data_IF_662601327522
#
_entry.id   IF_662601327522
#
_cell.length_a   1.000
_cell.length_b   1.000
_cell.length_c   1.000
_cell.angle_alpha   90.00
_cell.angle_beta   90.00
_cell.angle_gamma   90.00
#
_symmetry.space_group_name_H-M   'P 1'
#
loop_
_entity.id
_entity.type
_entity.pdbx_description
1 polymer ?
#
# COMPACT_ATOMS: atom_id res chain seq x y z
N UNK A 1 -8.54 5.21 16.05
CA UNK A 1 -7.73 4.67 15.20
C UNK A 1 -8.41 5.05 13.94
N UNK A 2 -8.15 4.73 12.31
CA UNK A 2 -8.48 5.01 11.66
C UNK A 2 -9.10 3.06 10.60
N UNK A 3 -10.13 2.88 9.81
CA UNK A 3 -10.39 1.73 9.44
C UNK A 3 -9.27 1.04 8.99
N UNK A 4 -9.64 -0.20 8.98
CA UNK A 4 -8.27 -1.23 8.54
C UNK A 4 -8.61 -1.24 6.73
N UNK A 5 -10.01 -0.69 6.39
CA UNK A 5 -9.90 -0.15 4.76
C UNK A 5 -8.65 0.92 4.12
N UNK A 6 -8.73 1.48 5.09
CA UNK A 6 -7.33 2.63 5.04
C UNK A 6 -5.76 2.21 5.27
N UNK A 7 -5.90 0.85 6.30
CA UNK A 7 -4.55 0.28 6.53
C UNK A 7 -4.07 -0.76 5.57
N UNK A 8 -5.29 -1.63 4.83
CA UNK A 8 -5.18 -2.65 3.98
C UNK A 8 -5.58 -1.87 2.40
N UNK A 9 -4.67 -0.93 1.65
CA UNK A 9 -5.21 -0.48 0.40
C UNK A 9 -4.93 -1.62 -0.62
N UNK A 10 -5.55 -1.74 -1.51
CA UNK A 10 -4.77 -2.92 -3.19
C UNK A 10 -4.20 -1.38 -3.26
N UNK A 11 -3.53 -2.08 -4.08
CA UNK A 11 -2.81 -1.01 -5.19
C UNK A 11 -1.63 -1.31 -6.05
N UNK A 12 -0.59 -0.35 -6.51
CA UNK A 12 0.21 -0.56 -7.36
C UNK A 12 1.50 -0.43 -6.39
N UNK A 13 2.87 -1.47 -6.50
CA UNK A 13 4.11 -1.06 -6.43
C UNK A 13 4.97 -0.33 -7.25
N UNK A 14 6.06 -0.02 -6.80
CA UNK A 14 6.63 -0.28 -5.38
C UNK A 14 6.76 0.80 -4.91
N UNK A 15 6.08 1.71 -5.01
CA UNK A 15 5.87 2.66 -3.23
C UNK A 15 4.54 3.00 -2.82
N UNK A 16 4.11 3.32 -1.56
CA UNK A 16 3.11 3.96 -1.18
C UNK A 16 2.73 5.15 -1.23
N UNK A 17 4.27 6.16 -0.99
CA UNK A 17 4.53 7.42 -0.82
C UNK A 17 5.16 8.00 -2.50
N UNK A 18 5.28 6.74 -3.40
CA UNK A 18 5.97 7.82 -4.71
C UNK A 18 5.17 7.05 -5.64
N UNK A 19 4.24 5.69 -5.70
CA UNK A 19 3.38 5.46 -6.48
C UNK A 19 2.12 5.52 -6.40
N UNK A 20 1.76 4.57 -5.29
CA UNK A 20 -0.23 5.04 -4.79
C UNK A 20 -0.66 6.05 -4.44
N UNK A 21 0.25 6.94 -3.66
CA UNK A 21 0.04 8.51 -2.85
C UNK A 21 -0.65 9.65 -4.74
N UNK A 22 0.80 9.64 -5.58
CA UNK A 22 0.37 10.28 -6.72
C UNK A 22 -0.51 9.94 -7.67
N UNK A 23 -0.66 8.36 -8.05
CA UNK A 23 -1.57 7.75 -8.59
C UNK A 23 -2.98 8.54 -7.90
N UNK A 24 -3.31 8.03 -6.87
CA UNK A 24 -4.48 8.26 -5.93
C UNK A 24 -5.10 10.06 -6.14
N UNK A 25 -4.02 10.79 -5.77
CA UNK A 25 -3.85 12.73 -6.04
C UNK A 25 -4.40 12.66 -7.74
N UNK A 26 -3.71 11.87 -8.38
CA UNK A 26 -4.36 12.35 -9.96
C UNK A 26 -5.86 11.73 -10.15
N UNK A 27 -6.14 10.75 -9.80
CA UNK A 27 -7.57 10.25 -9.44
C UNK A 27 -8.22 11.47 -9.22
N UNK A 28 -8.20 11.85 -7.79
CA UNK A 28 -9.12 12.61 -8.20
C UNK A 28 -9.26 14.05 -8.30
N UNK A 29 -7.76 14.33 -8.81
CA UNK A 29 -8.01 15.60 -9.38
C UNK A 29 -8.51 15.70 -11.02
N UNK A 30 -8.23 14.14 -11.31
CA UNK A 30 -8.91 14.34 -12.83
C UNK A 30 -10.59 14.48 -12.75
N UNK A 31 -11.45 13.93 -11.43
CA UNK A 31 -12.70 13.48 -11.37
C UNK A 31 -12.73 15.18 -10.66
N UNK A 32 -12.41 16.06 -10.51
CA UNK A 32 -12.57 17.38 -9.66
C UNK A 32 -13.22 18.27 -11.18
N UNK A 33 -12.08 17.85 -12.51
CA UNK A 33 -12.16 18.91 -13.28
C UNK A 33 -12.55 17.97 -14.89
N UNK A 34 -13.70 17.06 -15.41
CA UNK A 34 -13.95 16.83 -16.13
C UNK A 34 -14.27 17.35 -17.45
N UNK A 35 -14.10 18.58 -17.75
CA UNK A 35 -14.33 19.64 -18.45
C UNK A 35 -12.58 20.05 -19.06
N UNK A 36 -11.85 19.83 -17.94
CA UNK A 36 -10.34 20.23 -18.49
C UNK A 36 -9.88 19.72 -19.56
N UNK A 37 -9.25 20.02 -20.52
CA UNK A 37 -8.36 19.45 -21.86
C UNK A 37 -7.08 19.30 -21.77
N UNK A 38 -6.25 19.63 -20.66
CA UNK A 38 -5.05 19.81 -20.63
C UNK A 38 -4.89 19.87 -18.68
N UNK A 39 -3.62 18.98 -18.30
CA UNK A 39 -3.10 18.65 -17.52
C UNK A 39 -2.07 18.93 -16.84
N UNK A 40 -1.57 19.78 -15.74
CA UNK A 40 -0.01 20.02 -15.13
C UNK A 40 0.53 18.68 -14.38
N UNK A 41 1.49 18.28 -13.85
CA UNK A 41 1.80 17.91 -12.51
C UNK A 41 3.06 18.02 -12.62
N UNK A 42 3.36 19.18 -11.45
CA UNK A 42 4.57 18.94 -10.76
C UNK A 42 5.02 18.28 -10.01
N UNK A 43 6.16 17.81 -9.57
CA UNK A 43 6.64 17.36 -8.55
C UNK A 43 7.81 18.02 -7.85
N UNK A 44 7.71 17.77 -6.54
CA UNK A 44 8.90 18.38 -5.71
C UNK A 44 9.62 17.45 -4.84
N UNK A 45 10.90 17.64 -4.89
CA UNK A 45 11.64 17.68 -3.64
C UNK A 45 12.13 16.22 -3.91
N UNK A 46 12.06 15.31 -2.55
CA UNK A 46 11.80 13.75 -2.74
C UNK A 46 11.38 12.91 -3.72
N UNK A 47 10.14 13.49 -4.06
CA UNK A 47 9.24 12.99 -4.51
C UNK A 47 9.67 13.04 -5.98
N UNK A 48 9.82 14.37 -6.55
CA UNK A 48 11.11 14.43 -7.93
C UNK A 48 11.99 13.42 -8.22
N UNK A 49 13.34 13.91 -6.95
CA UNK A 49 14.40 13.56 -7.04
C UNK A 49 14.39 11.44 -7.43
N UNK A 50 13.45 10.76 -6.83
CA UNK A 50 13.40 9.91 -6.67
C UNK A 50 12.24 8.93 -7.60
N UNK A 51 11.12 9.90 -7.79
CA UNK A 51 10.08 9.38 -8.69
C UNK A 51 10.05 8.18 -9.79
N UNK A 52 11.02 8.88 -10.86
CA UNK A 52 11.56 7.87 -11.90
C UNK A 52 11.72 6.32 -11.18
N UNK A 53 12.44 5.94 -10.62
CA UNK A 53 13.07 4.83 -10.20
C UNK A 53 11.64 3.92 -9.09
N UNK A 54 10.57 5.23 -8.69
CA UNK A 54 9.46 4.86 -8.16
C UNK A 54 8.21 4.64 -9.30
N UNK A 55 8.52 4.31 -10.46
CA UNK A 55 7.27 4.31 -10.95
C UNK A 55 6.38 5.38 -11.01
N UNK A 56 6.69 6.80 -10.52
CA UNK A 56 5.65 7.71 -10.11
C UNK A 56 4.77 8.25 -11.52
N UNK A 57 5.95 9.02 -12.52
CA UNK A 57 5.66 8.84 -14.10
C UNK A 57 4.40 7.34 -14.86
N UNK A 58 4.93 6.74 -14.52
CA UNK A 58 3.88 5.43 -15.21
C UNK A 58 2.83 5.44 -14.15
N UNK A 59 2.82 5.76 -12.97
CA UNK A 59 1.48 5.69 -12.55
C UNK A 59 0.67 6.40 -12.33
N UNK A 60 1.09 7.67 -12.75
CA UNK A 60 0.45 9.18 -13.10
C UNK A 60 -0.51 9.36 -14.13
N UNK A 61 0.68 8.74 -15.27
CA UNK A 61 -0.44 8.79 -16.39
C UNK A 61 -0.85 7.32 -16.97
N UNK A 62 -0.98 6.56 -16.28
CA UNK A 62 -1.97 6.10 -16.22
C UNK A 62 -3.16 5.99 -16.00
N UNK A 63 -3.13 7.50 -15.30
CA UNK A 63 -4.28 8.17 -15.09
C UNK A 63 -5.19 8.97 -15.78
N UNK A 64 -4.27 9.20 -16.20
CA UNK A 64 -4.91 10.97 -17.25
C UNK A 64 -5.21 10.19 -18.99
N UNK A 65 -5.85 10.91 -19.90
CA UNK A 65 -5.89 10.08 -21.29
C UNK A 65 -4.58 10.44 -21.82
N UNK A 66 -4.31 10.21 -22.56
CA UNK A 66 -2.55 9.97 -23.61
C UNK A 66 -2.89 11.32 -24.11
N UNK A 67 -1.64 11.97 -23.51
CA UNK A 67 -1.40 13.57 -23.83
C UNK A 67 -2.06 14.68 -23.38
N UNK A 68 -3.17 14.29 -22.59
CA UNK A 68 -3.52 15.30 -21.50
C UNK A 68 -2.81 16.01 -20.48
N UNK A 69 -1.62 15.06 -19.87
CA UNK A 69 -0.36 15.38 -18.68
C UNK A 69 0.62 15.78 -19.43
N UNK A 70 1.28 17.22 -18.86
CA UNK A 70 2.42 18.05 -18.69
C UNK A 70 3.51 17.23 -17.24
N UNK A 71 4.17 16.64 -17.15
CA UNK A 71 4.76 16.41 -16.30
C UNK A 71 6.41 16.76 -15.96
N UNK A 72 6.27 17.45 -14.78
CA UNK A 72 7.29 18.77 -14.41
C UNK A 72 8.01 17.95 -13.29
N UNK A 73 9.14 17.88 -13.44
CA UNK A 73 10.32 17.58 -12.29
C UNK A 73 10.93 19.04 -11.92
N UNK A 74 10.93 18.94 -10.04
CA UNK A 74 11.52 19.81 -9.46
C UNK A 74 12.15 18.96 -8.36
N UNK A 75 13.04 19.05 -8.22
CA UNK A 75 13.94 17.94 -7.21
C UNK A 75 14.71 19.03 -6.15
N UNK A 76 15.06 20.23 -6.65
CA UNK A 76 15.40 21.01 -6.22
C UNK A 76 14.41 22.03 -5.49
N UNK A 77 13.18 22.10 -5.86
CA UNK A 77 12.23 22.84 -5.50
C UNK A 77 11.60 22.26 -4.37
N UNK A 78 10.82 23.17 -3.27
CA UNK A 78 9.96 22.07 -2.11
C UNK A 78 9.14 22.49 -1.76
N UNK A 79 7.91 22.24 -1.70
CA UNK A 79 6.72 22.79 -0.63
C UNK A 79 6.53 23.07 0.75
N UNK A 80 5.90 23.58 1.22
CA UNK A 80 6.07 24.02 2.48
C UNK A 80 6.14 23.28 3.89
N UNK A 81 5.14 22.42 3.51
CA UNK A 81 4.56 21.18 4.64
C UNK A 81 4.81 19.76 4.78
N UNK A 82 5.29 19.18 3.53
CA UNK A 82 6.15 17.87 3.48
C UNK A 82 7.13 17.71 2.20
N UNK A 83 8.25 16.96 2.15
CA UNK A 83 8.74 16.89 1.05
C UNK A 83 8.37 15.96 -0.43
N UNK A 84 7.03 15.60 0.20
CA UNK A 84 6.52 14.73 -0.95
C UNK A 84 5.27 15.83 -1.62
N UNK A 85 5.77 16.90 -1.98
CA UNK A 85 4.90 17.35 -2.43
C UNK A 85 4.32 17.39 -4.03
N UNK A 86 3.46 18.00 -4.20
CA UNK A 86 2.78 17.76 -5.88
C UNK A 86 2.01 19.20 -5.64
N UNK A 87 1.98 19.53 -7.33
CA UNK A 87 1.27 20.77 -7.59
C UNK A 87 0.72 20.26 -8.84
N UNK A 88 -1.22 20.25 -9.03
CA UNK A 88 -1.26 19.71 -10.10
C UNK A 88 -1.78 21.06 -10.44
N UNK A 89 -2.40 21.08 -12.04
CA UNK A 89 -3.28 22.58 -12.42
C UNK A 89 -3.84 21.88 -13.45
N UNK A 90 -5.11 22.12 -13.65
CA UNK A 90 -5.97 22.04 -15.03
C UNK A 90 -6.07 23.07 -15.83
N UNK A 91 -6.10 22.75 -16.83
CA UNK A 91 -6.37 24.13 -18.07
C UNK A 91 -7.63 23.70 -18.89
N UNK A 92 -8.41 24.42 -19.65
CA UNK A 92 -9.35 24.95 -20.32
C UNK A 92 -9.09 24.60 -21.73
N UNK A 93 -9.92 24.31 -22.21
CA UNK A 93 -9.62 23.97 -24.41
C UNK A 93 -8.79 25.80 -24.81
N UNK A 94 -8.95 26.55 -24.11
CA UNK A 94 -8.88 27.97 -24.56
C UNK A 94 -7.33 27.96 -23.69
N UNK A 95 -6.65 27.50 -22.75
CA UNK A 95 -5.66 27.45 -22.08
C UNK A 95 -5.81 28.56 -21.24
N UNK A 96 -7.25 29.02 -20.28
CA UNK A 96 -7.01 29.53 -18.91
C UNK A 96 -6.94 28.30 -17.99
N UNK A 97 -6.65 28.59 -16.97
CA UNK A 97 -6.33 27.90 -15.65
C UNK A 97 -7.28 27.78 -15.23
N UNK A 98 -8.02 27.09 -14.76
CA UNK A 98 -9.32 26.39 -13.83
C UNK A 98 -8.74 25.91 -12.37
N UNK A 99 -8.34 25.32 -11.95
CA UNK A 99 -7.55 25.21 -10.52
C UNK A 99 -5.61 24.86 -10.62
N UNK A 100 -5.43 25.65 -9.02
CA UNK A 100 -4.19 25.00 -8.80
C UNK A 100 -4.85 23.87 -7.80
N UNK A 101 -3.88 22.80 -7.10
CA UNK A 101 -4.16 22.02 -6.10
C UNK A 101 -2.48 21.82 -5.62
N UNK A 102 -2.63 22.43 -4.89
CA UNK A 102 -1.41 21.64 -3.80
C UNK A 102 -1.28 20.24 -2.86
N UNK A 103 -1.03 19.08 -2.83
CA UNK A 103 -1.35 17.81 -2.12
C UNK A 103 0.43 17.49 -1.90
N UNK A 104 0.08 16.41 -0.91
CA UNK A 104 1.16 16.26 -0.59
C UNK A 104 0.86 14.46 -0.26
N UNK A 105 1.83 13.40 -0.42
CA UNK A 105 1.99 12.31 -0.33
C UNK A 105 2.60 11.49 1.07
N UNK A 106 2.19 11.85 2.22
CA UNK A 106 2.34 11.82 3.42
C UNK A 106 2.55 10.26 4.35
N UNK A 107 2.73 9.25 3.13
CA UNK A 107 3.14 7.88 3.69
C UNK A 107 1.68 7.02 3.50
N UNK A 108 2.34 5.37 3.34
CA UNK A 108 1.33 4.29 3.53
C UNK A 108 -0.14 4.76 2.22
N UNK A 109 0.04 5.69 1.67
CA UNK A 109 -0.86 5.78 0.44
C UNK A 109 -1.86 6.93 0.97
N UNK A 110 -1.95 7.80 2.06
CA UNK A 110 -2.53 9.05 2.31
C UNK A 110 -1.94 9.85 1.59
N UNK A 111 -2.69 10.97 1.51
CA UNK A 111 -2.64 12.40 1.19
C UNK A 111 -3.22 13.39 1.83
N UNK A 112 -2.40 15.00 2.21
CA UNK A 112 -2.96 15.81 2.88
C UNK A 112 -2.52 17.37 2.16
N UNK A 113 -3.27 17.58 1.96
CA UNK A 113 -3.55 19.67 1.22
C UNK A 113 -4.05 20.38 2.24
N UNK A 114 -3.31 20.78 3.58
CA UNK A 114 -3.85 21.53 4.41
C UNK A 114 -5.53 21.77 4.65
N UNK A 115 -6.43 21.25 4.21
CA UNK A 115 -8.00 20.72 5.52
C UNK A 115 -8.55 20.67 3.89
N UNK A 116 -8.34 20.80 2.89
CA UNK A 116 -9.56 20.58 2.27
C UNK A 116 -10.20 18.95 1.33
N UNK A 117 -9.27 17.95 1.65
CA UNK A 117 -9.20 16.34 1.81
C UNK A 117 -10.44 16.37 2.70
N UNK A 118 -11.33 14.91 2.23
CA UNK A 118 -12.20 14.52 3.70
C UNK A 118 -11.76 14.03 4.85
N UNK A 119 -11.76 14.18 6.14
CA UNK A 119 -11.14 13.48 7.05
C UNK A 119 -11.86 12.00 6.90
N UNK A 120 -11.23 11.04 7.14
CA UNK A 120 -11.57 9.56 7.30
C UNK A 120 -12.08 9.28 8.68
N UNK A 121 -12.83 8.99 8.97
CA UNK A 121 -13.74 8.72 10.14
C UNK A 121 -12.90 7.88 11.21
N UNK A 122 -12.84 8.10 12.23
CA UNK A 122 -12.50 7.33 13.46
C UNK A 122 -13.26 6.15 13.90
N UNK A 123 -12.91 4.82 13.68
CA UNK A 123 -13.35 4.05 13.79
C UNK A 123 -13.63 2.90 15.13
N UNK A 124 -11.57 3.30 15.61
CA UNK A 124 -11.74 2.34 16.97
C UNK A 124 -11.36 3.51 17.91
N UNK A 125 -12.69 3.34 19.11
CA UNK A 125 -12.33 4.12 20.29
C UNK A 125 -10.88 4.00 21.31
N UNK A 126 -10.52 2.73 21.75
CA UNK A 126 -9.39 2.23 21.80
C UNK A 126 -8.42 2.48 20.85
N UNK A 127 -6.92 3.02 21.95
CA UNK A 127 -6.23 3.53 21.02
C UNK A 127 -4.45 2.76 21.78
N UNK A 128 -5.06 2.79 22.90
CA UNK A 128 -3.51 1.35 23.55
C UNK A 128 -3.83 -0.11 23.59
N UNK A 129 -2.69 -0.82 23.45
CA UNK A 129 -3.06 -2.44 23.54
C UNK A 129 -3.81 -2.60 24.93
N UNK A 130 -3.21 -2.29 26.05
CA UNK A 130 -4.21 -2.17 27.52
C UNK A 130 -5.15 -2.14 27.29
N UNK A 131 -5.40 -0.49 26.81
CA UNK A 131 -7.25 -0.47 26.84
C UNK A 131 -7.64 -2.00 25.93
N UNK A 132 -7.58 -2.35 24.73
CA UNK A 132 -8.16 -3.37 23.80
C UNK A 132 -8.20 -4.39 24.50
N UNK A 133 -6.90 -5.25 25.54
CA UNK A 133 -6.52 -6.05 26.07
C UNK A 133 -7.82 -5.92 27.53
N UNK A 134 -8.04 -5.21 28.26
CA UNK A 134 -8.71 -5.09 28.89
C UNK A 134 -10.32 -5.35 28.60
N UNK A 135 -10.56 -4.35 27.54
CA UNK A 135 -12.45 -4.88 26.80
C UNK A 135 -12.30 -6.01 26.43
N UNK A 136 -11.70 -6.69 25.62
CA UNK A 136 -11.34 -7.97 25.52
C UNK A 136 -11.90 -8.97 26.75
N UNK A 137 -11.06 -9.03 27.40
CA UNK A 137 -11.17 -10.03 29.19
C UNK A 137 -12.49 -9.50 29.49
N UNK A 138 -12.90 -8.40 29.17
CA UNK A 138 -14.21 -7.81 29.80
C UNK A 138 -15.48 -8.53 29.58
N UNK A 139 -15.50 -8.75 28.41
CA UNK A 139 -16.20 -9.28 27.28
C UNK A 139 -16.50 -10.38 26.87
N UNK A 140 -15.22 -11.32 26.77
CA UNK A 140 -14.87 -12.71 26.08
C UNK A 140 -14.65 -12.29 25.24
N UNK A 141 -14.39 -11.27 24.34
CA UNK A 141 -14.50 -11.70 22.91
C UNK A 141 -12.57 -11.38 22.37
N UNK A 142 -12.57 -12.14 21.34
CA UNK A 142 -11.30 -12.16 20.82
C UNK A 142 -10.66 -10.68 20.43
N UNK A 143 -9.61 -10.23 19.69
CA UNK A 143 -9.05 -9.73 18.89
C UNK A 143 -9.84 -9.04 17.86
N UNK A 144 -10.10 -10.16 16.75
CA UNK A 144 -10.99 -10.09 15.84
C UNK A 144 -12.22 -9.50 15.83
N UNK A 145 -13.13 -10.16 17.07
CA UNK A 145 -14.51 -9.86 17.22
C UNK A 145 -14.63 -8.32 17.81
N UNK A 146 -12.98 -7.83 18.17
CA UNK A 146 -13.75 -5.85 18.48
C UNK A 146 -13.38 -5.67 17.15
N UNK A 147 -12.91 -5.83 16.76
CA UNK A 147 -12.38 -5.27 14.89
C UNK A 147 -14.11 -5.45 14.11
N UNK A 148 -14.72 -6.27 14.29
CA UNK A 148 -16.06 -6.99 14.28
C UNK A 148 -16.94 -5.52 14.15
N UNK A 149 -17.02 -5.63 15.63
CA UNK A 149 -17.33 -4.58 16.43
C UNK A 149 -17.09 -3.13 16.46
N UNK A 150 -16.30 -3.04 15.72
CA UNK A 150 -16.13 -1.48 15.83
C UNK A 150 -16.13 -1.59 13.80
N UNK A 151 -15.48 -2.16 13.36
CA UNK A 151 -16.40 -2.23 11.81
C UNK A 151 -17.41 -2.24 11.16
N UNK A 152 -18.24 -3.66 11.58
CA UNK A 152 -19.27 -3.87 11.03
C UNK A 152 -19.19 -4.82 10.32
N UNK A 153 -20.06 -5.60 9.71
CA UNK A 153 -19.74 -7.21 8.88
C UNK A 153 -19.02 -6.40 7.83
N UNK A 154 -19.41 -5.24 7.13
CA UNK A 154 -18.85 -4.70 6.14
C UNK A 154 -17.42 -5.66 5.69
N UNK A 155 -16.34 -5.12 6.98
CA UNK A 155 -14.94 -4.99 7.42
C UNK A 155 -14.88 -6.78 6.84
N UNK A 156 -15.19 -7.80 6.71
CA UNK A 156 -15.30 -9.40 6.01
C UNK A 156 -15.50 -9.01 4.39
N UNK A 157 -16.09 -8.32 3.67
CA UNK A 157 -16.02 -8.25 2.75
C UNK A 157 -14.68 -7.39 1.49
N UNK A 158 -13.95 -6.36 2.33
CA UNK A 158 -12.77 -5.76 2.18
C UNK A 158 -11.92 -6.64 2.51
N UNK A 159 -11.78 -7.68 3.99
CA UNK A 159 -10.82 -9.01 3.80
C UNK A 159 -10.55 -10.15 3.22
N UNK A 160 -11.79 -9.81 2.26
CA UNK A 160 -11.44 -10.85 1.26
C UNK A 160 -11.48 -10.99 0.03
N UNK A 161 -11.60 -9.29 -0.41
CA UNK A 161 -10.44 -8.74 -1.18
C UNK A 161 -9.37 -8.86 -1.29
N UNK A 162 -8.88 -8.09 -0.10
CA UNK A 162 -7.55 -8.16 0.51
C UNK A 162 -6.82 -9.42 0.35
N UNK A 163 -7.45 -10.24 1.00
CA UNK A 163 -6.99 -11.63 0.91
C UNK A 163 -6.49 -12.42 -0.52
N UNK A 164 -7.51 -11.82 -1.38
CA UNK A 164 -7.69 -12.49 -2.75
C UNK A 164 -6.30 -11.41 -3.73
N UNK A 165 -6.15 -10.51 -3.17
CA UNK A 165 -5.56 -9.41 -3.88
C UNK A 165 -4.13 -9.84 -3.52
N UNK A 166 -3.62 -10.15 -2.31
CA UNK A 166 -2.35 -11.21 -1.52
C UNK A 166 -2.05 -12.54 -1.91
N UNK A 167 -2.75 -13.06 -2.16
CA UNK A 167 -3.05 -14.56 -3.32
C UNK A 167 -2.39 -14.35 -4.12
N UNK A 168 -3.18 -13.26 -5.46
CA UNK A 168 -2.82 -13.35 -6.50
C UNK A 168 -1.40 -12.70 -6.48
N UNK A 169 -0.97 -11.73 -5.68
CA UNK A 169 0.21 -11.59 -5.84
C UNK A 169 1.43 -12.40 -6.10
N UNK A 170 1.49 -13.42 -4.69
CA UNK A 170 1.77 -14.59 -4.34
C UNK A 170 2.16 -15.21 -5.84
N UNK A 171 0.71 -15.30 -6.07
CA UNK A 171 0.76 -16.68 -7.69
C UNK A 171 1.64 -15.87 -8.57
N UNK A 172 1.64 -14.55 -8.52
CA UNK A 172 2.40 -13.77 -9.92
C UNK A 172 3.76 -13.95 -9.93
N UNK A 173 4.50 -13.30 -8.34
CA UNK A 173 5.76 -13.97 -8.06
C UNK A 173 5.81 -15.16 -8.30
N UNK A 174 5.36 -16.03 -7.78
CA UNK A 174 5.98 -17.51 -7.86
C UNK A 174 6.35 -17.85 -9.28
N UNK A 175 5.27 -17.33 -10.40
CA UNK A 175 5.37 -17.89 -11.74
C UNK A 175 6.65 -16.84 -12.53
N UNK A 176 6.83 -15.69 -12.14
CA UNK A 176 7.50 -14.37 -12.56
C UNK A 176 9.16 -15.09 -12.85
N UNK A 177 9.93 -14.99 -13.67
CA UNK A 177 11.20 -15.21 -14.07
C UNK A 177 11.94 -13.88 -14.73
N UNK A 178 13.20 -13.77 -14.48
CA UNK A 178 13.77 -12.47 -15.15
C UNK A 178 14.85 -11.66 -14.06
N UNK A 179 14.83 -10.64 -14.27
CA UNK A 179 15.68 -9.22 -13.77
C UNK A 179 14.54 -7.88 -13.44
N UNK A 180 14.41 -7.60 -11.93
CA UNK A 180 14.24 -6.53 -11.67
C UNK A 180 13.87 -5.18 -12.40
N UNK A 181 13.12 -4.73 -12.56
CA UNK A 181 13.45 -3.14 -13.37
C UNK A 181 14.39 -2.37 -12.35
N UNK A 182 14.72 -1.24 -12.32
CA UNK A 182 15.34 -0.07 -11.83
C UNK A 182 16.99 -0.50 -12.05
N UNK A 183 17.41 -0.82 -13.13
CA UNK A 183 18.74 -0.85 -13.27
C UNK A 183 20.11 -1.42 -12.47
N UNK A 184 19.35 -1.91 -11.37
CA UNK A 184 20.85 -2.92 -10.37
C UNK A 184 21.29 -4.15 -10.90
N UNK A 185 20.89 -4.63 -11.99
CA UNK A 185 20.63 -6.22 -12.17
C UNK A 185 19.99 -7.40 -11.86
N UNK A 186 19.18 -7.03 -10.50
CA UNK A 186 18.85 -8.31 -9.48
C UNK A 186 17.92 -9.16 -9.74
N UNK A 187 18.27 -10.30 -10.11
CA UNK A 187 17.32 -11.51 -10.79
C UNK A 187 16.21 -11.65 -9.59
N UNK A 188 15.15 -11.80 -9.79
CA UNK A 188 14.30 -12.36 -9.28
C UNK A 188 14.64 -13.57 -8.78
N UNK A 189 14.02 -14.38 -7.57
CA UNK A 189 14.68 -15.20 -7.05
C UNK A 189 13.17 -16.26 -6.63
N UNK A 190 12.20 -15.71 -6.42
CA UNK A 190 10.79 -16.26 -5.81
C UNK A 190 10.37 -17.52 -6.36
N UNK A 191 10.27 -17.64 -7.73
CA UNK A 191 10.47 -18.86 -8.40
C UNK A 191 11.14 -19.64 -8.30
N UNK A 192 12.77 -19.52 -8.64
CA UNK A 192 13.95 -20.89 -8.28
C UNK A 192 13.81 -21.24 -6.71
N UNK A 193 13.34 -20.56 -5.33
CA UNK A 193 13.26 -20.64 -4.12
C UNK A 193 11.80 -21.90 -4.16
N UNK A 194 11.12 -21.73 -5.14
CA UNK A 194 9.84 -22.12 -5.10
C UNK A 194 9.56 -23.40 -4.99
N UNK A 195 10.28 -23.69 -6.10
CA UNK A 195 10.56 -25.07 -6.93
C UNK A 195 11.82 -25.89 -5.75
N UNK A 196 12.68 -25.43 -5.77
CA UNK A 196 13.45 -26.07 -4.54
C UNK A 196 13.04 -26.55 -3.50
N UNK A 197 12.20 -25.91 -2.98
CA UNK A 197 11.52 -26.36 -1.65
C UNK A 197 10.42 -27.31 -1.97
N UNK A 198 9.86 -27.35 -2.97
CA UNK A 198 9.18 -28.10 -3.64
C UNK A 198 9.66 -29.39 -3.90
N UNK A 199 11.13 -29.57 -4.30
CA UNK A 199 12.05 -31.01 -4.27
C UNK A 199 12.53 -31.77 -3.31
N UNK A 200 12.49 -30.44 -2.04
CA UNK A 200 13.64 -30.59 -1.18
C UNK A 200 12.22 -31.65 0.36
N UNK A 201 12.96 -32.25 0.89
CA UNK A 201 12.60 -33.00 2.27
C UNK A 201 11.29 -31.93 3.17
N UNK A 202 10.94 -32.71 3.77
CA UNK A 202 9.70 -32.01 4.76
C UNK A 202 10.05 -31.27 5.91
N UNK A 203 11.43 -30.79 6.06
CA UNK A 203 11.60 -29.75 7.21
C UNK A 203 12.35 -28.70 6.15
N UNK A 204 12.78 -29.07 4.93
CA UNK A 204 13.56 -27.44 4.25
C UNK A 204 12.07 -26.65 3.59
N UNK A 205 11.40 -27.78 3.31
CA UNK A 205 9.98 -27.25 2.68
C UNK A 205 9.26 -26.31 3.96
N UNK A 206 9.29 -26.84 5.13
CA UNK A 206 8.25 -25.84 5.84
C UNK A 206 8.91 -24.54 5.87
N UNK A 207 10.68 -24.60 6.41
CA UNK A 207 11.26 -22.82 6.56
C UNK A 207 11.27 -22.12 5.34
N UNK A 208 11.50 -23.11 3.96
CA UNK A 208 11.97 -22.40 2.58
C UNK A 208 10.65 -21.51 1.82
N UNK A 209 9.55 -22.17 2.38
CA UNK A 209 8.29 -21.91 1.49
C UNK A 209 7.84 -20.51 2.16
N UNK A 210 8.11 -20.06 3.20
CA UNK A 210 7.70 -18.94 3.78
C UNK A 210 8.84 -17.74 2.65
N UNK A 211 10.02 -17.87 2.93
CA UNK A 211 10.50 -17.12 1.88
C UNK A 211 10.23 -16.61 0.81
N UNK A 212 10.31 -17.55 0.12
CA UNK A 212 9.54 -17.81 -0.93
C UNK A 212 8.39 -17.03 -1.26
N UNK A 213 7.17 -17.62 -0.55
CA UNK A 213 5.69 -16.30 -0.78
C UNK A 213 6.43 -14.71 -0.63
N UNK A 214 7.07 -14.81 0.50
CA UNK A 214 7.82 -13.43 0.80
C UNK A 214 8.05 -12.37 -0.20
N UNK A 215 9.09 -13.21 -1.10
CA UNK A 215 10.12 -12.78 -1.95
C UNK A 215 9.01 -12.63 -3.36
N UNK A 216 8.10 -13.59 -3.59
CA UNK A 216 7.26 -13.65 -5.06
C UNK A 216 6.45 -12.59 -4.80
N UNK A 217 5.94 -11.88 -3.42
CA UNK A 217 4.85 -10.42 -3.40
C UNK A 217 5.98 -9.56 -3.22
N UNK A 218 7.17 -9.07 -2.71
CA UNK A 218 8.36 -8.23 -3.16
C UNK A 218 8.65 -7.87 -4.32
N UNK A 219 9.06 -9.01 -4.87
CA UNK A 219 9.52 -8.48 -6.53
C UNK A 219 8.39 -8.38 -7.32
N UNK A 220 7.20 -8.57 -6.83
CA UNK A 220 6.35 -8.10 -7.40
C UNK A 220 5.38 -6.42 -7.60
N UNK A 221 6.10 -6.01 -5.83
CA UNK A 221 6.06 -4.99 -5.41
C UNK A 221 7.55 -4.14 -6.41
N UNK A 222 8.48 -4.54 -6.53
CA UNK A 222 9.78 -3.89 -7.05
C UNK A 222 8.99 -3.88 -8.40
N UNK A 223 8.30 -4.10 -9.24
CA UNK A 223 8.48 -4.77 -10.54
C UNK A 223 6.97 -3.38 -11.03
N UNK A 224 6.34 -3.17 -10.12
CA UNK A 224 4.72 -2.58 -10.21
C UNK A 224 3.66 -3.22 -10.40
N UNK A 225 3.73 -3.87 -9.76
CA UNK A 225 2.81 -5.45 -9.92
C UNK A 225 1.75 -4.56 -8.74
N UNK A 226 0.25 -5.48 -8.84
CA UNK A 226 -1.07 -4.90 -8.07
C UNK A 226 -0.25 -5.74 -6.47
N UNK A 227 -0.21 -5.15 -5.73
CA UNK A 227 -0.19 -5.34 -4.29
C UNK A 227 -0.83 -4.95 -3.13
N UNK A 228 -0.83 -5.45 -2.01
CA UNK A 228 -1.71 -5.09 -0.56
C UNK A 228 -0.62 -4.46 0.40
N UNK A 229 -1.29 -3.21 0.55
CA UNK A 229 0.40 -2.55 1.68
C UNK A 229 -0.36 -3.21 3.33
N UNK A 230 1.03 -3.67 3.71
CA UNK A 230 0.60 -4.09 5.17
C UNK A 230 1.95 -3.95 5.68
N UNK A 231 2.11 -2.91 6.48
CA UNK A 231 1.24 -1.33 6.22
C UNK A 231 1.74 -0.76 5.44
N UNK A 232 3.29 -0.91 4.60
CA UNK A 232 3.49 -0.35 3.17
C UNK A 232 3.52 -1.45 2.14
N UNK A 233 4.15 -0.53 1.52
CA UNK A 233 4.36 -1.37 -0.16
C UNK A 233 5.74 -2.00 -0.04
N UNK A 234 7.07 -1.51 1.01
CA UNK A 234 7.94 -1.96 1.30
C UNK A 234 7.98 -3.47 1.85
N UNK A 235 7.22 -3.13 2.81
CA UNK A 235 6.90 -5.09 3.69
C UNK A 235 5.62 -5.75 3.55
N UNK A 236 5.07 -5.41 2.31
CA UNK A 236 4.05 -5.86 1.79
C UNK A 236 3.99 -7.26 1.47
N UNK A 237 5.24 -8.22 1.30
CA UNK A 237 5.12 -9.64 0.96
C UNK A 237 5.46 -10.64 2.72
N UNK A 238 5.61 -9.61 4.15
CA UNK A 238 5.31 -10.25 5.30
C UNK A 238 4.01 -10.94 5.36
N UNK A 239 3.32 -10.31 5.43
CA UNK A 239 1.94 -10.86 6.16
C UNK A 239 1.33 -11.53 5.06
N UNK A 240 1.38 -11.37 4.04
CA UNK A 240 0.48 -12.49 2.97
C UNK A 240 1.47 -13.59 2.88
N UNK A 241 3.09 -13.79 3.00
CA UNK A 241 3.40 -15.18 3.06
C UNK A 241 3.03 -16.08 4.23
N UNK A 242 2.99 -15.15 5.71
CA UNK A 242 2.64 -15.97 6.89
C UNK A 242 1.17 -16.54 6.88
N UNK A 243 0.34 -15.44 5.91
CA UNK A 243 -0.75 -16.25 5.91
C UNK A 243 -1.48 -17.34 4.75
N UNK A 244 -0.75 -17.34 3.99
CA UNK A 244 -0.59 -18.33 2.92
C UNK A 244 0.22 -19.52 3.71
N UNK A 245 0.93 -19.79 4.60
CA UNK A 245 1.23 -20.62 5.16
C UNK A 245 0.75 -21.34 5.67
N UNK A 246 -0.21 -20.80 6.84
CA UNK A 246 -1.23 -21.06 7.87
C UNK A 246 -2.25 -21.72 6.71
N UNK A 247 -2.52 -20.93 6.09
CA UNK A 247 -3.97 -22.40 5.26
C UNK A 247 -3.45 -23.17 3.94
N UNK A 248 -2.14 -23.41 3.89
CA UNK A 248 -1.47 -24.26 2.95
C UNK A 248 -0.72 -25.03 3.98
N UNK A 249 -0.10 -24.90 4.56
CA UNK A 249 1.18 -26.03 5.55
C UNK A 249 0.24 -26.01 6.95
N UNK A 250 -0.39 -25.11 7.63
CA UNK A 250 -1.16 -25.23 8.86
C UNK A 250 -2.65 -26.31 8.40
N UNK A 251 -3.06 -26.07 7.44
CA UNK A 251 -4.18 -26.47 6.80
C UNK A 251 -5.30 -25.65 7.36
N UNK A 252 -4.96 -24.22 8.06
CA UNK A 252 -6.30 -23.60 8.32
C UNK A 252 -7.14 -23.17 7.66
N UNK A 253 -8.85 -23.16 7.77
CA UNK A 253 -9.68 -22.21 6.97
C UNK A 253 -9.08 -20.86 6.27
N UNK A 254 -9.74 -20.37 5.47
CA UNK A 254 -9.67 -19.31 4.89
C UNK A 254 -10.65 -18.16 5.78
N UNK A 255 -11.45 -18.62 6.68
CA UNK A 255 -12.32 -17.91 7.46
C UNK A 255 -11.38 -17.48 8.86
N UNK A 256 -10.44 -18.68 9.34
CA UNK A 256 -9.13 -18.54 10.10
C UNK A 256 -8.38 -17.20 9.88
N UNK A 257 -8.04 -17.41 8.54
CA UNK A 257 -6.86 -16.56 7.53
C UNK A 257 -7.63 -15.31 7.59
N UNK A 258 -8.75 -15.20 7.42
CA UNK A 258 -9.32 -13.86 7.59
C UNK A 258 -9.97 -13.14 8.98
N UNK A 259 -9.74 -13.85 10.34
CA UNK A 259 -9.60 -13.49 11.31
C UNK A 259 -8.52 -13.28 11.76
N UNK A 260 -7.23 -13.90 10.91
CA UNK A 260 -6.03 -13.67 11.63
C UNK A 260 -5.11 -12.18 10.72
N UNK A 261 -6.17 -11.75 9.49
CA UNK A 261 -5.77 -10.62 9.03
C UNK A 261 -6.86 -9.47 9.70
N UNK A 262 -7.68 -9.71 10.25
CA UNK A 262 -8.26 -8.71 11.19
C UNK A 262 -7.92 -8.34 12.28
N UNK A 263 -6.96 -9.23 12.92
CA UNK A 263 -6.47 -9.38 14.16
C UNK A 263 -4.84 -8.49 13.75
N UNK A 264 -4.05 -8.91 12.83
CA UNK A 264 -3.31 -8.52 12.11
C UNK A 264 -3.40 -6.61 11.82
N UNK A 265 -4.28 -6.92 11.50
CA UNK A 265 -4.71 -4.88 11.14
C UNK A 265 -4.44 -4.74 12.22
N UNK A 266 -5.30 -4.68 13.36
CA UNK A 266 -5.87 -4.27 14.49
C UNK A 266 -4.23 -4.05 15.24
N UNK A 267 -3.57 -4.70 15.16
CA UNK A 267 -1.70 -4.56 15.87
C UNK A 267 -1.25 -3.63 14.58
N UNK A 268 -1.42 -3.35 13.62
CA UNK A 268 -0.68 -2.56 12.95
C UNK A 268 -1.04 -1.26 12.82
N UNK A 269 -2.49 -0.99 12.58
CA UNK A 269 -3.20 0.31 13.04
C UNK A 269 -2.99 0.74 14.42
N UNK A 270 -2.76 0.18 15.34
CA UNK A 270 -2.14 0.56 16.64
C UNK A 270 -1.02 1.04 16.74
N UNK A 271 0.02 0.62 15.97
CA UNK A 271 1.72 0.76 15.42
C UNK A 271 1.34 1.84 15.15
N UNK A 272 0.64 2.06 13.50
CA UNK A 272 0.39 3.47 12.56
C UNK A 272 -0.17 4.48 13.66
N UNK A 273 -1.11 3.94 14.58
CA UNK A 273 -2.21 5.50 15.28
C UNK A 273 -0.29 5.98 16.53
N UNK A 274 -0.37 5.39 16.75
CA UNK A 274 0.81 5.65 18.24
C UNK A 274 2.20 6.03 17.89
N UNK A 275 2.38 5.58 15.84
CA UNK A 275 3.95 5.92 16.05
C UNK A 275 3.24 6.64 14.23
N UNK A 276 4.65 6.93 13.66
CA UNK A 276 4.17 7.15 12.07
C UNK A 276 5.18 5.44 11.37
N UNK A 277 4.28 5.80 10.45
CA UNK A 277 4.60 4.60 9.49
C UNK A 277 5.36 5.10 8.30
N UNK A 278 5.34 6.30 8.11
CA UNK A 278 6.48 6.37 7.44
C UNK A 278 8.07 6.50 7.32
N UNK A 279 8.44 5.52 6.74
CA UNK A 279 10.05 5.40 6.88
C UNK A 279 11.25 6.61 6.86
N UNK A 280 10.34 7.73 6.62
CA UNK A 280 11.18 9.13 6.64
C UNK A 280 11.27 9.46 8.07
N UNK A 281 10.28 8.76 9.02
CA UNK A 281 10.27 9.65 10.28
C UNK A 281 10.72 8.46 11.12
N UNK A 282 10.34 6.85 10.88
CA UNK A 282 10.89 5.84 11.97
C UNK A 282 11.72 4.72 11.31
N UNK A 283 12.40 4.80 10.16
CA UNK A 283 12.87 4.04 9.75
C UNK A 283 11.87 2.72 9.11
N UNK A 284 12.66 1.40 8.79
CA UNK A 284 12.16 0.22 8.47
C UNK A 284 10.99 -0.02 9.36
N UNK A 285 11.68 0.03 10.99
CA UNK A 285 11.15 -0.79 11.82
C UNK A 285 9.42 -0.12 11.86
N UNK A 286 8.86 0.92 11.34
CA UNK A 286 8.03 0.99 11.17
C UNK A 286 6.59 0.36 10.46
N UNK A 287 7.66 0.23 9.06
CA UNK A 287 7.19 -0.67 8.13
C UNK A 287 6.77 -2.25 8.17
#
# INVERSE_FOLDING_TARGET
>A
MKSLTEFFRIGVGPSSSHTMGPRRAAEIFLQRHPEASLFRLTLFGSLAATGKGHLTDLAVLAVFPPGALDLVWKPDEKLPDHPNGMRFEAFSADGALLETWEVYSIGGGALSDGGQLPKSPQVYPLTTMNAILARCKQSGQSLWEYVEECEGDSIWEHLRLVWEAMQAAIERGLQAEGVLPGGLGIARKAWSFYRKTNLSGSHFQRQGILAAYALAVSEENASGGKIVTAPTCGSSGILPAVLRYQREVLKCSDESVLRALATAGLIGNLAKHNASISGAAVGCQGE
#
